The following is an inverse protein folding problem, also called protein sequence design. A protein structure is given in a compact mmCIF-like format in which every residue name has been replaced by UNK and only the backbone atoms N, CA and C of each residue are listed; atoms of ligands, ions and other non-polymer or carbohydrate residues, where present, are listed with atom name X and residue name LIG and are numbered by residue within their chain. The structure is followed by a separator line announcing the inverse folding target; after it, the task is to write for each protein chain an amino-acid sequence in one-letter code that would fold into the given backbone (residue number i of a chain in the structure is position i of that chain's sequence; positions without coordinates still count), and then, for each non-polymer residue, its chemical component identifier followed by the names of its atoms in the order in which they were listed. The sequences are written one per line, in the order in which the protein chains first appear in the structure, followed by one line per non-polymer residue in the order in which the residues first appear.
data_IF_054276084164
#
_entry.id   IF_054276084164
#
_cell.length_a   1.000
_cell.length_b   1.000
_cell.length_c   1.000
_cell.angle_alpha   90.00
_cell.angle_beta   90.00
_cell.angle_gamma   90.00
#
_symmetry.space_group_name_H-M   'P 1'
#
loop_
_entity.id
_entity.type
_entity.pdbx_description
1 polymer ?
#
# COMPACT_ATOMS: atom_id res chain seq x y z
N UNK A 1 13.73 -22.81 3.90
CA UNK A 1 12.25 -23.01 3.47
C UNK A 1 11.94 -23.08 1.90
N UNK A 2 11.47 -24.25 1.63
CA UNK A 2 11.41 -23.93 0.15
C UNK A 2 9.98 -23.79 -0.14
N UNK A 3 9.35 -22.53 -0.46
CA UNK A 3 7.82 -22.28 -0.64
C UNK A 3 7.79 -23.08 -2.02
N UNK A 4 6.53 -24.59 -1.64
CA UNK A 4 5.97 -25.20 -2.54
C UNK A 4 5.61 -24.11 -3.89
N UNK A 5 5.89 -24.46 -5.02
CA UNK A 5 5.59 -23.56 -6.22
C UNK A 5 3.65 -24.12 -5.83
N UNK A 6 3.05 -22.53 -5.82
CA UNK A 6 1.66 -22.54 -6.09
C UNK A 6 1.08 -23.35 -7.09
N UNK A 7 0.83 -24.55 -7.03
CA UNK A 7 -0.04 -25.55 -8.22
C UNK A 7 -0.46 -25.03 -9.57
N UNK A 8 0.31 -24.62 -10.48
CA UNK A 8 -0.04 -23.96 -11.71
C UNK A 8 -1.66 -24.20 -12.42
N UNK A 9 -2.36 -25.27 -11.88
CA UNK A 9 -3.53 -25.62 -11.56
C UNK A 9 -4.68 -24.92 -10.45
N UNK A 10 -4.41 -23.45 -10.35
CA UNK A 10 -4.66 -23.26 -9.12
C UNK A 10 -5.85 -21.61 -9.72
N UNK A 11 -6.78 -21.34 -10.17
CA UNK A 11 -7.08 -20.65 -10.80
C UNK A 11 -8.37 -20.03 -10.01
N UNK A 12 -8.85 -18.43 -9.98
CA UNK A 12 -9.66 -17.72 -9.05
C UNK A 12 -11.38 -18.46 -9.01
N UNK A 13 -11.08 -19.62 -9.29
CA UNK A 13 -12.67 -20.33 -9.01
C UNK A 13 -12.55 -21.32 -7.93
N UNK A 14 -10.80 -21.08 -7.74
CA UNK A 14 -10.61 -22.10 -6.57
C UNK A 14 -10.48 -20.88 -5.23
N UNK A 15 -10.93 -19.77 -5.02
CA UNK A 15 -10.55 -18.99 -4.12
C UNK A 15 -11.47 -19.13 -3.62
N UNK A 16 -11.81 -18.94 -1.98
CA UNK A 16 -12.95 -19.13 -1.33
C UNK A 16 -14.31 -17.78 -1.60
N UNK A 17 -14.94 -18.47 -1.70
CA UNK A 17 -16.54 -18.19 -2.37
C UNK A 17 -17.29 -18.05 -0.89
N UNK A 18 -17.13 -18.23 -0.13
CA UNK A 18 -18.15 -18.34 1.27
C UNK A 18 -19.21 -18.75 1.48
N UNK A 19 -19.44 -19.65 0.32
CA UNK A 19 -20.56 -20.50 0.15
C UNK A 19 -21.40 -19.57 -0.49
N UNK A 20 -20.73 -18.96 -1.46
CA UNK A 20 -21.65 -17.85 -2.57
C UNK A 20 -21.93 -16.86 -1.77
N UNK A 21 -21.60 -16.13 -0.84
CA UNK A 21 -21.79 -14.91 -0.49
C UNK A 21 -20.92 -13.76 -0.61
N UNK A 22 -19.69 -14.10 -1.25
CA UNK A 22 -18.21 -13.66 -1.93
C UNK A 22 -18.08 -14.18 -3.16
N UNK A 23 -17.37 -12.74 -3.72
CA UNK A 23 -16.44 -12.80 -4.76
C UNK A 23 -15.02 -12.56 -5.31
N UNK A 24 -14.18 -13.54 -6.14
CA UNK A 24 -12.94 -12.81 -5.61
C UNK A 24 -12.90 -11.80 -6.58
N UNK A 25 -12.26 -11.18 -5.78
CA UNK A 25 -11.60 -9.83 -7.21
C UNK A 25 -10.22 -9.48 -7.27
N UNK A 26 -9.36 -9.54 -8.77
CA UNK A 26 -8.21 -9.21 -8.80
C UNK A 26 -7.51 -8.16 -8.10
N UNK A 27 -6.17 -8.33 -7.82
CA UNK A 27 -5.34 -7.28 -7.14
C UNK A 27 -5.91 -6.01 -7.86
N UNK A 28 -5.47 -4.99 -7.11
CA UNK A 28 -5.94 -3.71 -7.40
C UNK A 28 -4.47 -2.93 -7.72
N UNK A 29 -3.25 -3.46 -7.44
CA UNK A 29 -1.89 -3.12 -7.53
C UNK A 29 -1.15 -5.04 -7.03
N UNK A 30 -0.02 -5.32 -7.81
CA UNK A 30 0.39 -6.62 -7.06
C UNK A 30 1.99 -5.98 -7.58
N UNK A 31 3.29 -6.07 -6.66
CA UNK A 31 4.37 -6.10 -6.46
C UNK A 31 5.27 -7.04 -7.10
N UNK A 32 6.12 -7.14 -7.89
CA UNK A 32 7.04 -8.69 -8.34
C UNK A 32 8.16 -8.84 -7.27
N UNK A 33 8.28 -7.76 -6.60
CA UNK A 33 9.14 -7.87 -5.42
C UNK A 33 8.35 -8.43 -4.00
N UNK A 34 8.67 -8.82 -3.18
CA UNK A 34 8.63 -8.79 -1.75
C UNK A 34 8.65 -7.96 -0.81
N UNK A 35 7.52 -7.20 -0.79
CA UNK A 35 7.55 -5.82 -0.42
C UNK A 35 7.45 -6.00 1.09
N UNK A 36 5.99 -6.91 1.59
CA UNK A 36 5.68 -7.29 2.94
C UNK A 36 5.04 -6.10 3.23
N UNK A 37 3.82 -5.47 2.56
CA UNK A 37 2.66 -4.80 3.05
C UNK A 37 1.99 -4.66 4.29
N UNK A 38 2.11 -4.26 5.56
CA UNK A 38 2.16 -4.23 6.80
C UNK A 38 0.81 -3.76 6.97
N UNK A 39 0.77 -2.26 6.60
CA UNK A 39 -0.02 -1.38 6.70
C UNK A 39 -0.75 -0.89 5.89
N UNK A 40 -2.27 -0.61 5.77
CA UNK A 40 -3.27 0.09 4.64
C UNK A 40 -3.98 0.88 5.78
N UNK A 41 -4.01 2.01 4.99
CA UNK A 41 -4.78 2.93 5.99
C UNK A 41 -5.38 4.29 4.51
N UNK A 42 -6.88 4.82 5.36
CA UNK A 42 -7.18 5.96 4.05
C UNK A 42 -7.45 7.01 5.23
N UNK A 43 -6.44 8.40 5.12
CA UNK A 43 -5.75 9.60 5.49
C UNK A 43 -7.20 9.88 5.54
N UNK A 44 -8.19 10.34 6.25
CA UNK A 44 -9.32 11.11 6.78
C UNK A 44 -8.99 11.91 7.13
N UNK A 45 -8.09 13.12 6.86
CA UNK A 45 -7.64 13.89 7.16
C UNK A 45 -6.94 14.90 6.45
N UNK A 46 -7.37 16.27 6.14
CA UNK A 46 -6.66 17.49 5.50
C UNK A 46 -4.73 18.11 5.83
N UNK A 47 -4.33 17.61 6.87
CA UNK A 47 -3.18 17.75 7.82
C UNK A 47 -2.17 18.01 6.94
N UNK A 48 -1.80 16.71 5.92
CA UNK A 48 -0.42 16.70 4.96
C UNK A 48 -1.28 17.66 3.44
N UNK A 49 -1.97 18.46 3.28
CA UNK A 49 -2.54 18.56 2.23
C UNK A 49 -4.12 18.21 1.71
N UNK A 50 -4.94 18.95 1.36
CA UNK A 50 -6.16 18.67 0.73
C UNK A 50 -6.12 17.44 -0.58
N UNK A 51 -5.10 16.99 -1.27
CA UNK A 51 -4.51 16.49 -2.16
C UNK A 51 -4.72 14.97 -1.88
N UNK A 52 -3.90 14.66 -0.22
CA UNK A 52 -3.90 13.24 0.48
C UNK A 52 -4.99 13.00 0.78
N UNK A 53 -6.20 14.20 1.25
CA UNK A 53 -7.14 13.90 1.92
C UNK A 53 -8.40 12.48 1.14
N UNK A 54 -8.37 11.56 2.35
CA UNK A 54 -9.03 10.17 1.78
C UNK A 54 -8.45 9.19 1.14
N UNK A 55 -7.40 9.78 0.69
CA UNK A 55 -5.92 8.43 -0.33
C UNK A 55 -5.93 7.27 0.61
N UNK A 56 -5.22 6.46 -0.07
CA UNK A 56 -4.74 5.32 0.50
C UNK A 56 -3.32 4.92 0.63
N UNK A 57 -2.37 5.14 2.00
CA UNK A 57 -1.63 4.80 2.10
C UNK A 57 -1.10 3.51 2.95
N UNK A 58 -0.10 2.37 2.41
CA UNK A 58 0.63 1.24 2.37
C UNK A 58 2.23 1.64 2.64
N UNK A 59 1.96 0.84 4.09
CA UNK A 59 3.64 0.73 4.62
C UNK A 59 3.80 -0.91 4.60
N UNK A 60 5.39 -0.34 3.98
CA UNK A 60 6.01 -1.62 3.79
C UNK A 60 7.25 -1.95 4.97
N UNK A 61 7.11 -3.42 5.29
CA UNK A 61 8.60 -3.77 6.63
C UNK A 61 9.49 -4.19 5.81
N UNK A 62 9.93 -4.55 4.40
CA UNK A 62 10.41 -4.76 3.82
C UNK A 62 11.66 -4.03 3.48
N UNK A 63 10.77 -2.65 2.71
CA UNK A 63 11.62 -1.71 1.64
C UNK A 63 11.50 -0.21 3.00
N UNK A 64 10.93 -0.04 4.04
CA UNK A 64 11.03 0.84 4.79
C UNK A 64 9.80 1.77 4.06
N UNK A 65 9.17 2.05 3.10
CA UNK A 65 8.36 2.64 2.29
C UNK A 65 7.26 2.78 2.60
N UNK A 66 6.66 4.49 2.04
CA UNK A 66 5.09 4.29 2.23
C UNK A 66 4.73 4.38 0.90
N UNK A 67 3.85 4.22 0.54
CA UNK A 67 2.93 4.08 -1.01
C UNK A 67 1.95 5.26 -0.45
N UNK A 68 1.80 6.10 -1.41
CA UNK A 68 0.52 6.62 -1.63
C UNK A 68 -0.05 6.00 -3.08
N UNK A 69 -1.49 6.53 -2.99
CA UNK A 69 -3.00 5.62 -3.87
C UNK A 69 -3.49 6.88 -4.12
N UNK A 70 -4.07 7.70 -5.32
CA UNK A 70 -5.35 8.37 -5.26
C UNK A 70 -6.49 7.03 -5.87
N UNK A 71 -7.47 7.35 -5.41
CA UNK A 71 -8.58 6.99 -5.91
C UNK A 71 -9.33 8.07 -6.86
N UNK A 72 -10.20 7.02 -7.94
CA UNK A 72 -10.92 7.58 -9.06
C UNK A 72 -12.08 8.35 -7.95
N UNK A 73 -12.58 9.23 -8.90
CA UNK A 73 -13.80 10.16 -8.54
C UNK A 73 -14.82 9.68 -7.97
N UNK A 74 -14.93 8.00 -8.47
CA UNK A 74 -16.04 7.39 -8.27
C UNK A 74 -16.01 5.89 -6.71
N UNK A 75 -14.42 6.75 -6.50
CA UNK A 75 -13.72 5.87 -4.97
C UNK A 75 -13.60 3.95 -5.94
N UNK A 76 -13.80 3.73 -6.64
CA UNK A 76 -13.48 2.32 -7.14
C UNK A 76 -12.96 2.01 -7.46
N UNK A 77 -11.46 2.76 -7.86
CA UNK A 77 -9.96 2.07 -8.77
C UNK A 77 -9.22 2.78 -8.00
N UNK A 78 -7.98 2.39 -8.00
CA UNK A 78 -6.77 2.91 -7.43
C UNK A 78 -6.03 3.90 -8.94
N UNK A 79 -5.93 5.53 -9.07
CA UNK A 79 -5.66 5.67 -9.88
C UNK A 79 -3.79 5.60 -10.06
N UNK A 80 -3.69 4.96 -10.92
CA UNK A 80 -2.20 4.55 -11.45
C UNK A 80 -1.61 4.79 -12.64
N UNK A 81 -0.27 5.58 -12.40
CA UNK A 81 0.47 7.03 -13.54
C UNK A 81 1.14 5.30 -13.82
N UNK A 82 1.23 5.76 -15.07
CA UNK A 82 2.43 5.36 -16.31
C UNK A 82 2.53 4.38 -15.89
N UNK A 83 3.39 3.55 -15.72
CA UNK A 83 4.38 2.44 -15.72
C UNK A 83 3.35 1.41 -14.83
N UNK A 84 2.49 1.72 -14.08
CA UNK A 84 1.67 1.17 -13.67
C UNK A 84 0.19 0.56 -13.94
N UNK A 85 -0.25 0.88 -14.80
CA UNK A 85 -1.06 1.02 -15.72
C UNK A 85 -1.58 -0.38 -15.68
N UNK A 86 -0.99 -1.10 -16.22
CA UNK A 86 -1.04 -2.68 -16.46
C UNK A 86 -1.39 -2.92 -14.67
N UNK A 87 -1.16 -2.95 -13.32
CA UNK A 87 -1.85 -3.18 -12.28
C UNK A 87 -0.32 -3.38 -11.49
N UNK A 88 1.09 -3.78 -12.17
CA UNK A 88 1.71 -4.29 -11.37
C UNK A 88 3.28 -3.31 -11.45
N UNK A 89 3.66 -3.27 -10.26
CA UNK A 89 4.96 -2.89 -10.30
C UNK A 89 6.43 -3.87 -10.34
N UNK A 90 7.14 -3.55 -11.52
CA UNK A 90 7.54 -4.81 -11.58
C UNK A 90 8.97 -4.79 -10.84
N UNK A 91 9.56 -3.46 -10.83
CA UNK A 91 10.93 -3.57 -10.05
C UNK A 91 10.47 -1.88 -9.31
N UNK A 92 11.48 -1.85 -8.17
CA UNK A 92 12.21 -0.54 -7.16
C UNK A 92 12.22 0.66 -8.33
N UNK A 93 13.02 0.63 -9.26
CA UNK A 93 13.07 1.55 -10.42
C UNK A 93 11.94 1.89 -11.35
N UNK A 94 11.30 0.59 -11.81
CA UNK A 94 10.48 0.66 -12.89
C UNK A 94 9.34 0.68 -12.28
N UNK A 95 8.33 1.78 -12.30
CA UNK A 95 6.73 2.27 -11.77
C UNK A 95 6.61 2.13 -10.08
N UNK A 96 7.80 1.04 -9.18
CA UNK A 96 7.19 1.85 -7.36
C UNK A 96 7.59 2.59 -7.48
N UNK A 97 8.47 3.47 -8.19
CA UNK A 97 8.68 5.14 -7.39
C UNK A 97 7.88 6.19 -7.85
N UNK A 98 6.82 5.57 -8.69
CA UNK A 98 5.63 6.54 -8.86
C UNK A 98 4.76 6.47 -7.63
N UNK A 99 4.87 5.69 -6.81
CA UNK A 99 4.15 6.00 -5.82
C UNK A 99 4.44 6.20 -4.50
N UNK A 100 5.82 5.89 -4.51
CA UNK A 100 6.33 5.98 -2.50
C UNK A 100 5.97 7.95 -2.70
N UNK A 101 5.65 7.99 -1.47
CA UNK A 101 4.99 8.95 -0.55
C UNK A 101 6.14 8.93 0.63
N UNK A 102 7.12 8.45 1.37
CA UNK A 102 7.83 8.71 2.30
C UNK A 102 8.92 7.06 2.16
N UNK A 103 10.43 7.50 2.35
CA UNK A 103 11.08 6.30 2.38
C UNK A 103 11.70 6.26 4.09
N UNK A 104 12.92 5.44 4.10
CA UNK A 104 13.82 5.59 5.59
C UNK A 104 13.01 5.29 6.36
N UNK A 105 12.12 4.84 6.72
CA UNK A 105 11.75 4.30 8.12
C UNK A 105 12.02 2.77 8.55
N UNK A 106 12.82 2.22 7.79
CA UNK A 106 13.51 0.90 8.43
C UNK A 106 12.76 0.13 8.54
N UNK A 107 11.73 -0.40 7.79
CA UNK A 107 10.65 -1.01 8.10
C UNK A 107 9.28 -0.66 8.43
N UNK A 108 8.52 0.07 8.30
CA UNK A 108 7.01 0.11 8.48
C UNK A 108 6.32 -0.72 9.01
N UNK A 109 5.98 -1.00 10.24
CA UNK A 109 4.97 -1.86 10.66
C UNK A 109 2.90 -1.63 11.11
N UNK A 110 3.39 -0.52 10.91
CA UNK A 110 1.92 -0.03 11.10
C UNK A 110 1.87 1.81 11.32
N UNK A 111 0.49 1.93 10.16
CA UNK A 111 0.03 3.34 10.49
C UNK A 111 -0.98 3.70 10.41
N UNK A 112 -1.24 5.05 11.26
CA UNK A 112 -2.34 5.49 12.01
C UNK A 112 -2.58 6.96 12.29
N UNK A 113 -3.82 7.67 11.69
CA UNK A 113 -4.13 9.22 11.82
C UNK A 113 -4.44 9.36 13.33
N UNK A 114 -3.54 10.33 13.63
CA UNK A 114 -3.49 10.58 15.43
C UNK A 114 -4.53 12.14 15.33
N UNK A 115 -4.65 11.88 17.00
CA UNK A 115 -5.65 13.24 17.05
C UNK A 115 -5.61 14.35 16.54
N UNK A 116 -4.31 14.83 16.06
CA UNK A 116 -4.17 16.18 15.32
C UNK A 116 -4.44 15.58 13.84
N UNK A 117 -4.49 14.67 13.55
CA UNK A 117 -5.25 14.74 12.14
C UNK A 117 -4.15 14.50 11.16
N UNK A 118 -2.70 14.37 11.97
CA UNK A 118 -1.50 14.20 11.20
C UNK A 118 -1.12 11.98 11.07
N UNK A 119 -0.39 11.47 10.32
CA UNK A 119 -0.11 10.22 9.71
C UNK A 119 1.21 9.74 11.06
N UNK A 120 0.66 8.97 11.80
CA UNK A 120 1.98 7.85 12.36
C UNK A 120 2.47 7.00 11.75
N UNK A 121 3.72 6.86 12.11
CA UNK A 121 4.50 5.41 11.23
C UNK A 121 5.05 5.29 12.23
N UNK A 122 4.87 3.54 12.38
CA UNK A 122 5.47 2.83 13.70
C UNK A 122 6.89 1.99 12.44
N UNK A 123 8.09 2.63 12.99
CA UNK A 123 9.26 1.69 12.55
C UNK A 123 9.88 0.78 13.28
N UNK A 124 9.65 -0.40 12.53
CA UNK A 124 10.10 -1.52 13.39
C UNK A 124 11.89 -1.38 13.52
N UNK A 125 12.34 -1.61 12.80
CA UNK A 125 13.65 -1.59 12.41
C UNK A 125 13.89 -0.40 13.43
N UNK A 126 13.63 0.84 13.64
CA UNK A 126 14.60 2.50 14.42
C UNK A 126 14.31 1.75 15.41
N UNK A 127 12.80 1.46 15.90
CA UNK A 127 11.83 1.34 17.67
C UNK A 127 11.42 2.72 17.50
N UNK A 128 10.78 3.21 16.87
CA UNK A 128 10.31 4.89 16.62
C UNK A 128 8.70 5.13 16.62
N UNK A 129 8.35 6.17 17.01
CA UNK A 129 6.94 6.29 16.05
C UNK A 129 7.06 7.60 15.35
N UNK A 130 7.09 8.15 14.44
CA UNK A 130 7.04 9.14 13.61
C UNK A 130 5.94 9.60 13.40
N UNK A 131 6.23 11.13 13.57
CA UNK A 131 4.54 12.14 12.95
C UNK A 131 5.47 12.65 11.52
N UNK A 132 4.48 12.33 10.61
CA UNK A 132 4.70 12.84 9.12
C UNK A 132 3.43 14.22 9.18
N UNK A 133 4.57 15.34 9.08
CA UNK A 133 3.76 16.38 8.66
C UNK A 133 4.99 17.78 7.68
N UNK A 134 3.84 18.47 6.94
CA UNK A 134 4.74 19.03 5.89
C UNK A 134 5.33 19.76 6.13
N UNK A 135 6.18 20.15 5.39
CA UNK A 135 7.24 20.88 4.97
C UNK A 135 7.23 22.41 4.97
N UNK A 136 7.86 23.50 5.98
CA UNK A 136 7.28 24.70 5.67
C UNK A 136 7.75 25.48 4.54
#
# INVERSE_FOLDING_TARGET
MSFDKVDDDFNNDDLVNFGGRGTYSDPELEWRQTLGPTAIIFLHSDRLGAQYENDIFVGSVVTGNIFHFDLTEDRTQLVLPGELEDKIAETRETGEEQIVFGEGFAGVSDLEVGPDGYLYVVSLGQGKIFRVVPSS
#
